data_IF_318629696379
#
_entry.id   IF_318629696379
#
_cell.length_a   1.000
_cell.length_b   1.000
_cell.length_c   1.000
_cell.angle_alpha   90.00
_cell.angle_beta   90.00
_cell.angle_gamma   90.00
#
_symmetry.space_group_name_H-M   'P 1'
#
loop_
_entity.id
_entity.type
_entity.pdbx_description
1 polymer ?
#
# COMPACT_ATOMS: atom_id res chain seq x y z
N UNK A 1 -19.12 6.96 -7.98
CA UNK A 1 -18.26 6.79 -8.80
C UNK A 1 -16.51 7.71 -8.28
N UNK A 2 -15.74 7.31 -7.50
CA UNK A 2 -14.60 7.98 -7.18
C UNK A 2 -13.52 7.95 -8.51
N UNK A 3 -14.03 9.38 -8.84
CA UNK A 3 -12.96 10.27 -9.46
C UNK A 3 -11.83 10.53 -9.96
N UNK A 4 -10.87 10.13 -9.08
CA UNK A 4 -9.51 10.06 -8.43
C UNK A 4 -8.96 9.30 -9.60
N UNK A 5 -7.87 9.79 -10.44
CA UNK A 5 -6.77 8.58 -10.70
C UNK A 5 -6.25 7.51 -9.77
N UNK A 6 -6.02 6.42 -10.37
CA UNK A 6 -5.24 5.37 -9.68
C UNK A 6 -3.81 6.15 -9.64
N UNK A 7 -3.55 5.60 -8.26
CA UNK A 7 -1.93 6.48 -7.67
C UNK A 7 -1.16 5.11 -7.56
N UNK A 8 0.02 5.26 -7.85
CA UNK A 8 0.96 4.30 -7.17
C UNK A 8 1.72 4.64 -5.66
N UNK A 9 1.19 4.01 -5.01
CA UNK A 9 1.50 4.46 -3.27
C UNK A 9 2.52 2.88 -2.94
N UNK A 10 3.63 3.42 -2.11
CA UNK A 10 4.55 2.56 -1.40
C UNK A 10 3.75 2.72 0.20
N UNK A 11 3.62 1.81 0.53
CA UNK A 11 2.74 1.48 1.87
C UNK A 11 4.32 0.79 2.87
N UNK A 12 5.05 1.67 3.53
CA UNK A 12 6.06 1.41 4.52
C UNK A 12 5.15 0.59 5.76
N UNK A 13 5.00 -0.61 6.32
CA UNK A 13 4.20 -1.21 7.61
C UNK A 13 5.24 -2.27 8.58
N UNK A 14 5.59 -2.21 9.58
CA UNK A 14 6.12 -3.16 10.10
C UNK A 14 5.25 -4.13 10.97
N UNK A 15 4.06 -4.15 11.60
CA UNK A 15 2.81 -4.97 11.13
C UNK A 15 2.57 -6.09 10.24
N UNK A 16 2.81 -7.53 10.10
CA UNK A 16 2.20 -8.39 9.40
C UNK A 16 0.79 -7.89 8.74
N UNK A 17 0.16 -7.50 9.96
CA UNK A 17 -1.62 -7.71 9.90
C UNK A 17 -2.38 -6.40 9.39
N UNK A 18 -1.21 -5.11 9.89
CA UNK A 18 -1.75 -4.06 9.56
C UNK A 18 -1.37 -3.70 8.00
N UNK A 19 -0.36 -4.12 7.69
CA UNK A 19 -0.10 -3.80 6.26
C UNK A 19 -0.63 -4.57 5.10
N UNK A 20 -1.12 -5.76 5.49
CA UNK A 20 -2.13 -6.71 4.88
C UNK A 20 -3.51 -5.59 4.91
N UNK A 21 -3.97 -5.28 5.76
CA UNK A 21 -5.30 -4.50 5.82
C UNK A 21 -5.29 -3.55 5.24
N UNK A 22 -3.98 -2.89 5.23
CA UNK A 22 -3.90 -1.52 4.68
C UNK A 22 -4.41 -1.51 3.03
N UNK A 23 -2.93 -2.30 2.61
CA UNK A 23 -3.11 -2.63 1.15
C UNK A 23 -3.66 -2.88 0.52
N UNK A 24 -5.04 -3.73 1.37
CA UNK A 24 -6.58 -4.42 0.76
C UNK A 24 -7.21 -3.20 0.57
N UNK A 25 -7.16 -2.24 1.85
CA UNK A 25 -7.96 -1.24 2.18
C UNK A 25 -7.68 -0.03 0.36
N UNK A 26 -6.36 0.13 0.46
CA UNK A 26 -5.82 1.16 -0.51
C UNK A 26 -6.15 0.52 -2.48
N UNK A 27 -5.50 -1.04 -2.26
CA UNK A 27 -6.04 -1.71 -3.85
C UNK A 27 -7.70 -1.47 -3.70
N UNK A 28 -8.89 -1.52 -3.03
CA UNK A 28 -10.03 -1.96 -3.23
C UNK A 28 -10.50 -0.03 -3.40
N UNK A 29 -10.15 0.73 -3.16
CA UNK A 29 -10.29 2.04 -3.85
C UNK A 29 -9.20 2.27 -4.99
N UNK A 30 -8.69 1.58 -5.85
CA UNK A 30 -8.17 1.55 -7.29
C UNK A 30 -7.02 2.12 -7.30
N UNK A 31 -6.02 1.70 -6.15
CA UNK A 31 -4.47 2.41 -5.78
C UNK A 31 -3.72 0.87 -6.42
N UNK A 32 -2.50 1.29 -6.99
CA UNK A 32 -1.31 0.18 -7.11
C UNK A 32 -0.76 0.21 -6.05
N UNK A 33 -0.43 -0.94 -5.01
CA UNK A 33 0.27 -0.79 -3.90
C UNK A 33 1.23 -1.57 -3.64
N UNK A 34 2.65 -0.82 -3.60
CA UNK A 34 3.44 -1.66 -3.28
C UNK A 34 4.11 -1.87 -1.88
N UNK A 35 4.20 -2.97 -1.48
CA UNK A 35 4.14 -3.05 0.40
C UNK A 35 5.54 -3.73 1.04
N UNK A 36 6.13 -2.81 2.00
CA UNK A 36 7.40 -2.89 2.32
C UNK A 36 7.10 -3.51 3.88
N UNK A 37 8.27 -3.95 4.26
CA UNK A 37 7.93 -4.40 5.48
C UNK A 37 8.26 -3.65 7.02
N UNK A 38 9.60 -2.73 6.33
CA UNK A 38 10.71 -1.98 6.68
C UNK A 38 11.43 -1.55 6.17
N UNK A 39 12.38 -0.26 6.28
CA UNK A 39 13.01 0.66 5.63
C UNK A 39 13.67 0.26 4.86
N UNK A 40 14.50 -0.68 5.01
CA UNK A 40 15.72 -1.36 4.17
C UNK A 40 14.70 -2.22 2.86
N UNK A 41 13.24 -3.03 2.88
CA UNK A 41 12.88 -3.39 2.10
C UNK A 41 12.31 -2.06 1.03
N UNK A 42 11.76 -1.14 1.67
CA UNK A 42 11.15 0.41 0.91
C UNK A 42 12.53 0.77 -0.19
N UNK A 43 13.38 0.69 0.38
CA UNK A 43 14.61 1.72 -0.96
C UNK A 43 14.76 0.53 -1.85
N UNK A 44 14.50 -0.89 -1.90
CA UNK A 44 14.86 -2.06 -3.11
C UNK A 44 13.57 -1.94 -4.15
#
# INVERSE_FOLDING_TARGET
>A
MNSHPALVVLLVEDDDTIRELTAMLLEGEGHIVHAARDGDHAER
#
